data_IF_326786673859
#
_entry.id   IF_326786673859
#
_cell.length_a   1.000
_cell.length_b   1.000
_cell.length_c   1.000
_cell.angle_alpha   90.00
_cell.angle_beta   90.00
_cell.angle_gamma   90.00
#
_symmetry.space_group_name_H-M   'P 1'
#
loop_
_entity.id
_entity.type
_entity.pdbx_description
1 polymer ?
#
# COMPACT_ATOMS: atom_id res chain seq x y z
N UNK A 1 -4.42 -2.41 12.12
CA UNK A 1 -4.53 -2.87 10.55
C UNK A 1 -5.80 -2.23 10.35
N UNK A 2 -5.81 -1.89 9.11
CA UNK A 2 -6.53 -0.81 8.35
C UNK A 2 -7.55 -1.93 7.43
N UNK A 3 -8.45 -1.21 6.62
CA UNK A 3 -9.36 -2.35 7.12
C UNK A 3 -10.18 -1.32 5.57
N UNK A 4 -10.23 -2.07 4.14
CA UNK A 4 -10.94 -1.22 3.18
C UNK A 4 -11.46 -1.83 2.29
N UNK A 5 -12.63 -1.78 2.27
CA UNK A 5 -13.69 -2.58 0.84
C UNK A 5 -13.65 -1.49 -0.28
N UNK A 6 -13.53 -1.94 -1.27
CA UNK A 6 -13.78 -1.54 -2.92
C UNK A 6 -14.73 -2.69 -3.20
N UNK A 7 -15.22 -1.74 -4.99
CA UNK A 7 -15.86 -2.31 -5.78
C UNK A 7 -14.79 -3.17 -6.52
N UNK A 8 -14.82 -4.35 -7.86
CA UNK A 8 -14.00 -4.88 -8.39
C UNK A 8 -14.46 -4.02 -9.87
N UNK A 9 -13.48 -3.33 -10.17
CA UNK A 9 -13.22 -2.59 -11.57
C UNK A 9 -13.62 -1.18 -11.05
N UNK A 10 -13.63 -0.75 -10.04
CA UNK A 10 -13.02 0.40 -9.76
C UNK A 10 -11.65 0.62 -9.60
N UNK A 11 -11.15 1.97 -9.81
CA UNK A 11 -10.05 2.92 -9.52
C UNK A 11 -10.04 2.74 -8.24
N UNK A 12 -8.69 2.21 -7.51
CA UNK A 12 -8.22 2.54 -6.32
C UNK A 12 -6.96 3.43 -6.65
N UNK A 13 -6.73 4.35 -5.74
CA UNK A 13 -5.96 5.15 -5.31
C UNK A 13 -5.72 5.54 -3.43
N UNK A 14 -4.70 4.64 -3.08
CA UNK A 14 -4.33 4.44 -1.65
C UNK A 14 -3.05 5.20 -1.63
N UNK A 15 -2.77 5.75 -1.02
CA UNK A 15 -1.59 7.23 -0.85
C UNK A 15 -0.96 6.76 0.98
N UNK A 16 -0.05 6.30 1.30
CA UNK A 16 0.39 6.41 2.73
C UNK A 16 1.35 7.39 2.74
N UNK A 17 1.43 8.40 3.46
CA UNK A 17 1.75 9.81 3.80
C UNK A 17 2.17 9.41 4.78
N UNK A 18 4.41 9.50 5.42
CA UNK A 18 4.75 9.31 6.46
C UNK A 18 5.77 10.75 6.38
N UNK A 19 5.13 11.22 8.23
CA UNK A 19 5.74 12.68 7.78
C UNK A 19 7.22 11.76 8.37
N UNK A 20 7.83 11.20 8.76
CA UNK A 20 9.30 11.00 9.37
C UNK A 20 9.70 9.98 8.98
N UNK A 21 10.28 9.67 7.63
CA UNK A 21 11.43 9.05 6.49
C UNK A 21 12.50 9.91 6.63
N UNK A 22 13.24 9.18 7.19
CA UNK A 22 15.20 9.40 7.51
C UNK A 22 15.79 8.69 6.64
N UNK A 23 17.04 8.81 6.12
CA UNK A 23 17.99 7.73 6.01
C UNK A 23 17.13 7.03 4.32
N UNK A 24 17.87 5.66 4.13
CA UNK A 24 17.52 5.28 2.60
C UNK A 24 16.12 4.50 3.39
N UNK A 25 15.14 4.15 2.29
CA UNK A 25 14.01 3.72 2.34
C UNK A 25 13.26 3.16 1.28
N UNK A 26 12.34 2.00 1.23
CA UNK A 26 11.94 1.05 0.29
C UNK A 26 10.75 0.53 0.77
N UNK A 27 9.68 1.46 -0.12
CA UNK A 27 8.45 0.71 0.20
C UNK A 27 7.96 -0.95 -0.40
N UNK A 28 8.10 -1.79 0.55
CA UNK A 28 8.11 -2.98 -0.19
C UNK A 28 6.58 -4.01 0.16
N UNK A 29 6.13 -4.73 -0.35
CA UNK A 29 4.93 -5.67 0.25
C UNK A 29 5.95 -6.71 0.63
N UNK A 30 5.96 -7.09 2.12
CA UNK A 30 6.58 -8.06 3.01
C UNK A 30 5.96 -9.28 3.41
N UNK A 31 4.58 -9.15 3.44
CA UNK A 31 4.06 -10.66 3.59
C UNK A 31 2.38 -10.36 2.98
N UNK A 32 1.56 -11.19 2.15
CA UNK A 32 0.45 -11.26 1.31
C UNK A 32 0.59 -10.83 -0.23
N UNK A 33 -0.23 -11.03 -0.93
CA UNK A 33 -0.41 -10.20 -2.31
C UNK A 33 -1.35 -9.37 -2.24
N UNK A 34 -0.86 -8.61 -3.50
CA UNK A 34 -2.12 -7.28 -3.98
C UNK A 34 -2.70 -8.07 -4.64
N UNK A 35 -4.21 -7.85 -4.75
CA UNK A 35 -5.53 -8.52 -5.67
C UNK A 35 -5.05 -8.02 -7.21
N UNK A 36 -5.06 -8.86 -7.96
CA UNK A 36 -5.02 -8.56 -9.66
C UNK A 36 -5.73 -7.51 -10.02
N UNK A 37 -4.79 -6.82 -10.62
CA UNK A 37 -4.92 -5.22 -11.40
C UNK A 37 -4.02 -3.99 -10.20
N UNK A 38 -3.75 -4.31 -9.07
CA UNK A 38 -3.17 -3.13 -8.32
C UNK A 38 -1.65 -3.93 -8.58
N UNK A 39 -0.71 -2.73 -8.16
CA UNK A 39 0.05 -2.29 -7.81
C UNK A 39 0.60 -1.59 -6.86
N UNK A 40 2.29 -1.59 -6.28
CA UNK A 40 2.53 -0.62 -4.98
C UNK A 40 3.26 -0.15 -5.50
N UNK A 41 3.53 1.37 -5.76
CA UNK A 41 4.51 2.18 -6.53
C UNK A 41 4.95 3.41 -5.68
N UNK A 42 6.10 3.70 -5.72
CA UNK A 42 6.78 4.65 -4.73
C UNK A 42 6.55 5.96 -5.58
N UNK A 43 6.26 7.83 -5.16
CA UNK A 43 6.09 8.75 -5.98
C UNK A 43 6.55 9.68 -4.91
N UNK A 44 6.17 11.03 -5.46
CA UNK A 44 6.38 12.10 -4.39
C UNK A 44 5.28 12.80 -3.94
N UNK A 45 5.02 13.00 -3.06
CA UNK A 45 3.88 14.10 -2.10
C UNK A 45 4.58 14.86 -1.72
N UNK A 46 4.31 16.46 -2.13
CA UNK A 46 4.91 17.40 -1.61
C UNK A 46 6.73 17.47 -1.17
N UNK A 47 7.70 16.67 -1.96
CA UNK A 47 8.97 17.04 -2.41
C UNK A 47 8.93 15.58 -0.70
N UNK A 48 7.90 14.64 -0.61
CA UNK A 48 8.15 13.55 0.53
C UNK A 48 8.22 12.18 -0.49
N UNK A 49 8.45 11.19 -0.45
CA UNK A 49 8.16 9.64 -0.64
C UNK A 49 7.33 9.25 0.04
N UNK A 50 5.96 9.16 -0.79
CA UNK A 50 4.76 8.49 -0.74
C UNK A 50 4.73 7.13 -1.24
N UNK A 51 4.18 5.86 -0.10
CA UNK A 51 3.79 5.15 -1.16
C UNK A 51 2.76 4.93 -1.79
N UNK A 52 2.24 4.64 -2.90
CA UNK A 52 0.62 4.39 -3.55
C UNK A 52 0.56 2.86 -3.80
N UNK A 53 -0.83 2.62 -3.79
CA UNK A 53 -1.34 1.52 -3.93
C UNK A 53 -2.31 1.57 -5.08
N UNK A 54 -2.30 1.56 -6.58
CA UNK A 54 -3.15 2.04 -7.50
C UNK A 54 -2.98 0.91 -8.30
N UNK A 55 -4.33 1.19 -8.87
CA UNK A 55 -4.60 0.55 -10.20
C UNK A 55 -6.81 0.12 -10.14
N UNK A 56 -6.92 -0.82 -10.65
CA UNK A 56 -8.41 -1.54 -10.64
C UNK A 56 -8.09 -3.06 -10.31
N UNK A 57 -8.44 -3.35 -9.02
CA UNK A 57 -8.83 -4.76 -8.22
C UNK A 57 -9.56 -5.23 -9.56
N UNK A 58 -8.97 -6.67 -10.24
CA UNK A 58 -10.38 -7.29 -10.94
C UNK A 58 -10.91 -8.51 -10.09
N UNK A 59 -9.76 -9.11 -8.97
CA UNK A 59 -10.35 -10.41 -8.55
C UNK A 59 -11.45 -10.23 -7.23
N UNK A 60 -12.25 -10.50 -7.20
CA UNK A 60 -12.96 -10.46 -5.83
C UNK A 60 -12.61 -11.02 -5.04
N UNK A 61 -12.43 -11.04 -3.26
CA UNK A 61 -12.54 -11.81 -2.40
C UNK A 61 -11.59 -11.02 -1.26
N UNK A 62 -11.06 -11.29 0.23
CA UNK A 62 -10.22 -10.86 1.10
C UNK A 62 -9.37 -10.84 0.72
N UNK A 63 -7.89 -9.78 0.54
CA UNK A 63 -6.56 -9.46 0.92
C UNK A 63 -5.75 -9.02 1.95
N UNK A 64 -5.37 -9.79 2.64
CA UNK A 64 -4.22 -9.29 3.59
C UNK A 64 -2.58 -9.66 3.48
N UNK A 65 -2.21 -7.93 3.69
CA UNK A 65 -1.30 -8.43 3.17
C UNK A 65 -0.50 -6.86 4.29
N UNK A 66 1.17 -7.35 4.21
CA UNK A 66 1.79 -6.09 5.04
C UNK A 66 2.97 -5.14 3.87
N UNK A 67 2.52 -3.68 4.02
CA UNK A 67 3.68 -2.82 3.16
C UNK A 67 4.72 -2.52 4.29
N UNK A 68 5.84 -2.93 4.23
CA UNK A 68 6.90 -2.12 4.64
C UNK A 68 6.77 -1.01 4.55
N UNK A 69 7.13 -0.11 5.13
CA UNK A 69 7.70 1.09 5.36
C UNK A 69 8.83 1.38 6.08
N UNK A 70 10.06 1.09 5.78
CA UNK A 70 11.29 0.96 6.66
C UNK A 70 11.86 2.92 6.98
N UNK A 71 11.76 3.35 8.09
CA UNK A 71 12.71 4.25 8.47
C UNK A 71 14.13 4.10 8.87
N UNK A 72 14.37 5.32 8.89
CA UNK A 72 15.84 4.86 9.29
C UNK A 72 16.46 3.89 10.57
N UNK A 73 14.84 4.20 11.61
CA UNK A 73 15.02 3.37 12.62
C UNK A 73 14.58 1.39 12.44
N UNK A 74 14.15 1.13 11.13
CA UNK A 74 13.86 0.14 10.62
C UNK A 74 12.22 -0.08 10.81
N UNK A 75 11.80 0.73 11.46
CA UNK A 75 10.01 0.81 12.11
C UNK A 75 9.01 1.34 10.90
N UNK A 76 8.09 0.32 10.68
CA UNK A 76 7.18 1.17 9.77
C UNK A 76 6.46 -0.28 9.26
N UNK A 77 5.61 -0.90 9.83
CA UNK A 77 4.98 -1.40 8.57
C UNK A 77 3.41 -1.56 9.01
N UNK A 78 2.44 -1.55 7.99
CA UNK A 78 1.14 -1.61 7.76
C UNK A 78 0.59 -2.81 7.49
N UNK A 79 -0.36 -2.82 8.27
CA UNK A 79 -1.35 -4.37 7.65
C UNK A 79 -2.29 -3.92 7.23
N UNK A 80 -3.06 -4.45 6.10
CA UNK A 80 -4.01 -3.90 5.62
C UNK A 80 -5.03 -5.29 5.26
N UNK A 81 -6.26 -4.99 5.25
CA UNK A 81 -7.20 -5.80 4.61
C UNK A 81 -8.02 -5.15 3.78
N UNK A 82 -8.00 -5.89 2.54
CA UNK A 82 -8.63 -5.14 1.13
C UNK A 82 -9.45 -6.36 0.80
N UNK A 83 -10.81 -5.96 1.36
CA UNK A 83 -12.27 -6.56 0.36
C UNK A 83 -12.34 -6.06 -0.83
N UNK A 84 -11.96 -7.09 -1.78
CA UNK A 84 -13.03 -6.52 -2.91
C UNK A 84 -14.07 -7.01 -3.44
N UNK A 85 -15.40 -6.68 -3.47
CA UNK A 85 -16.56 -7.24 -3.52
C UNK A 85 -16.99 -7.39 -5.61
#
# INVERSE_FOLDING_TARGET
MFNLTVSAGDPLNLSFEWDFIKGDYAFTLIRGSLPSGLTLRETTVNGLPTAVIEGIPTQTGEFIFVVSIKDWRERGYQWIRLVVE
#
